data_IF_939398463888
#
_entry.id   IF_939398463888
#
_cell.length_a   1.000
_cell.length_b   1.000
_cell.length_c   1.000
_cell.angle_alpha   90.00
_cell.angle_beta   90.00
_cell.angle_gamma   90.00
#
_symmetry.space_group_name_H-M   'P 1'
#
loop_
_entity.id
_entity.type
_entity.pdbx_description
1 polymer ?
#
# COMPACT_ATOMS: atom_id res chain seq x y z
N UNK A 1 -29.22 5.79 9.22
CA UNK A 1 -27.55 6.10 8.66
C UNK A 1 -26.69 7.28 8.88
N UNK A 2 -27.36 8.14 7.41
CA UNK A 2 -26.98 9.36 6.51
C UNK A 2 -26.73 10.45 7.58
N UNK A 3 -27.53 10.08 8.41
CA UNK A 3 -27.66 11.59 9.57
C UNK A 3 -26.45 11.80 10.65
N UNK A 4 -26.01 10.26 11.25
CA UNK A 4 -24.55 9.88 11.96
C UNK A 4 -23.30 10.27 11.39
N UNK A 5 -23.38 10.07 10.29
CA UNK A 5 -22.33 10.39 8.82
C UNK A 5 -21.63 11.50 8.70
N UNK A 6 -22.51 12.56 8.75
CA UNK A 6 -22.68 14.09 8.68
C UNK A 6 -21.76 14.52 9.79
N UNK A 7 -22.52 14.06 11.29
CA UNK A 7 -21.88 14.98 12.54
C UNK A 7 -20.49 14.71 12.98
N UNK A 8 -20.35 12.97 12.16
CA UNK A 8 -18.88 12.60 12.72
C UNK A 8 -17.58 13.39 11.73
N UNK A 9 -18.03 13.56 10.48
CA UNK A 9 -17.28 14.48 9.40
C UNK A 9 -16.66 15.57 9.61
N UNK A 10 -18.15 16.70 10.78
CA UNK A 10 -17.48 17.70 10.76
C UNK A 10 -16.76 17.99 11.95
N UNK A 11 -16.78 16.89 13.13
CA UNK A 11 -15.80 16.50 14.61
C UNK A 11 -14.74 16.71 14.13
N UNK A 12 -14.22 15.74 13.02
CA UNK A 12 -12.76 15.18 12.40
C UNK A 12 -12.16 16.54 11.91
N UNK A 13 -13.19 17.58 11.31
CA UNK A 13 -12.45 18.36 10.75
C UNK A 13 -12.01 19.80 11.56
N UNK A 14 -13.07 19.62 12.84
CA UNK A 14 -12.80 20.69 13.98
C UNK A 14 -11.61 20.72 14.55
N UNK A 15 -10.90 19.29 14.91
CA UNK A 15 -9.78 18.77 15.90
C UNK A 15 -9.01 19.29 15.19
N UNK A 16 -8.60 19.15 14.02
CA UNK A 16 -7.78 19.31 13.58
C UNK A 16 -7.00 20.77 13.07
N UNK A 17 -8.55 22.17 13.24
CA UNK A 17 -8.70 23.71 13.40
C UNK A 17 -8.01 24.27 13.93
N UNK A 18 -8.06 23.10 15.38
CA UNK A 18 -7.59 23.82 17.26
C UNK A 18 -6.17 23.48 17.55
N UNK A 19 -5.43 23.12 16.29
CA UNK A 19 -3.65 23.04 17.09
C UNK A 19 -3.42 24.53 16.49
N UNK A 20 -2.77 25.32 17.88
CA UNK A 20 -2.09 26.83 17.96
C UNK A 20 -0.97 26.49 17.41
N UNK A 21 -0.58 27.31 16.10
CA UNK A 21 0.77 27.42 15.32
C UNK A 21 1.68 27.95 16.64
N UNK A 22 2.66 26.95 16.75
CA UNK A 22 3.41 26.70 18.23
C UNK A 22 4.29 28.20 17.22
N UNK A 23 4.90 29.40 17.65
CA UNK A 23 5.45 30.00 17.37
C UNK A 23 6.93 29.78 17.59
N UNK A 24 7.73 28.52 16.35
CA UNK A 24 8.88 28.67 16.54
C UNK A 24 10.31 30.32 17.36
N UNK A 25 10.28 30.20 18.58
CA UNK A 25 11.02 31.42 18.86
C UNK A 25 12.11 30.82 18.52
N UNK A 26 13.37 30.93 17.72
CA UNK A 26 14.34 30.70 17.32
C UNK A 26 15.60 31.54 18.75
N UNK A 27 16.06 30.10 19.55
CA UNK A 27 17.56 31.29 20.17
C UNK A 27 18.41 32.59 19.47
N UNK A 28 17.89 33.46 20.44
CA UNK A 28 18.65 34.27 19.90
C UNK A 28 20.74 33.78 20.14
N UNK A 29 21.07 34.05 19.23
CA UNK A 29 22.58 33.98 18.75
C UNK A 29 23.11 34.97 19.41
N UNK A 30 23.70 35.57 20.81
CA UNK A 30 24.84 36.54 21.03
C UNK A 30 25.60 36.30 19.93
N UNK A 31 26.32 37.19 19.09
CA UNK A 31 27.88 37.14 18.78
C UNK A 31 28.60 37.92 19.52
N UNK A 32 29.64 37.17 19.17
CA UNK A 32 30.99 38.25 20.09
C UNK A 32 31.53 37.27 21.41
N UNK A 33 32.70 36.05 20.78
CA UNK A 33 33.76 36.08 21.31
C UNK A 33 34.86 35.95 20.34
N UNK A 34 35.42 36.75 20.21
CA UNK A 34 37.21 36.08 19.69
C UNK A 34 37.49 34.92 20.07
N UNK A 35 38.24 33.88 19.50
CA UNK A 35 38.94 32.77 19.97
C UNK A 35 40.66 33.23 19.66
N UNK A 36 40.99 32.61 20.48
CA UNK A 36 42.67 32.75 20.52
C UNK A 36 43.26 31.45 20.20
N UNK A 37 44.06 32.50 19.38
CA UNK A 37 44.88 31.71 18.45
C UNK A 37 46.10 30.60 19.47
N UNK A 38 46.38 29.30 18.96
CA UNK A 38 47.57 28.83 19.00
C UNK A 38 47.57 27.46 19.85
N UNK A 39 46.95 26.64 19.62
CA UNK A 39 47.40 25.15 19.89
C UNK A 39 47.78 24.06 18.77
N UNK A 40 49.08 24.26 18.60
CA UNK A 40 49.54 23.11 17.84
C UNK A 40 48.61 21.75 17.75
N UNK A 41 48.46 20.68 16.66
CA UNK A 41 47.94 19.74 17.20
C UNK A 41 48.60 18.44 17.00
N UNK A 42 48.77 17.51 18.10
CA UNK A 42 50.20 16.61 17.98
C UNK A 42 49.70 15.68 16.84
N UNK A 43 50.88 15.59 16.75
CA UNK A 43 51.27 14.30 15.17
C UNK A 43 50.96 12.99 16.04
N UNK A 44 50.29 12.26 14.52
CA UNK A 44 49.89 10.70 15.02
C UNK A 44 50.81 9.81 14.70
N UNK A 45 50.71 8.81 15.46
CA UNK A 45 51.85 7.38 16.00
C UNK A 45 51.42 6.51 14.85
N UNK A 46 52.65 6.18 14.01
CA UNK A 46 53.06 5.46 13.10
C UNK A 46 52.51 4.30 13.40
N UNK A 47 51.56 3.65 12.22
CA UNK A 47 51.13 2.22 12.64
C UNK A 47 52.27 1.10 12.74
N UNK A 48 52.08 0.24 13.00
CA UNK A 48 53.41 -1.08 13.01
C UNK A 48 52.78 -1.80 11.50
N UNK A 49 53.78 -2.34 11.13
CA UNK A 49 54.15 -3.25 9.55
C UNK A 49 53.08 -4.78 9.89
N UNK A 50 52.37 -4.91 9.67
CA UNK A 50 52.04 -5.86 9.43
C UNK A 50 52.81 -7.28 9.27
N UNK A 51 53.04 -8.14 10.06
CA UNK A 51 53.88 -9.30 9.68
C UNK A 51 53.21 -10.52 8.30
N UNK A 52 54.40 -10.91 7.48
CA UNK A 52 53.78 -11.21 6.18
C UNK A 52 52.79 -13.09 6.74
N UNK A 53 51.81 -13.22 6.07
CA UNK A 53 51.37 -14.41 6.08
C UNK A 53 52.22 -15.51 5.96
N UNK A 54 52.75 -16.64 6.56
CA UNK A 54 52.87 -17.90 5.93
C UNK A 54 52.12 -18.62 4.76
N UNK A 55 52.81 -19.23 3.51
CA UNK A 55 52.87 -19.58 2.26
C UNK A 55 51.76 -21.51 2.85
N UNK A 56 50.65 -20.95 2.71
CA UNK A 56 48.89 -22.24 2.03
C UNK A 56 50.48 -23.36 1.57
N UNK A 57 50.33 -24.63 2.05
CA UNK A 57 50.67 -25.66 1.51
C UNK A 57 49.75 -26.12 0.55
N UNK A 58 50.24 -27.13 -0.75
CA UNK A 58 50.05 -27.53 -1.97
C UNK A 58 48.99 -28.92 -1.26
N UNK A 59 47.71 -28.38 -1.60
CA UNK A 59 46.83 -29.91 -1.99
C UNK A 59 47.23 -31.23 -2.50
N UNK A 60 46.96 -31.95 -1.60
CA UNK A 60 47.36 -33.58 -2.56
C UNK A 60 46.43 -34.23 -3.33
N UNK A 61 46.79 -34.03 -4.77
CA UNK A 61 46.05 -34.25 -6.00
C UNK A 61 45.07 -35.29 -5.65
N UNK A 62 43.82 -35.65 -6.33
CA UNK A 62 42.62 -36.59 -5.95
C UNK A 62 43.17 -37.95 -6.65
N UNK A 63 42.62 -38.95 -5.97
CA UNK A 63 42.73 -40.28 -6.67
C UNK A 63 41.67 -39.88 -7.95
N UNK A 64 41.67 -40.75 -9.11
CA UNK A 64 40.89 -41.10 -10.07
C UNK A 64 39.78 -41.96 -9.79
N UNK A 65 38.62 -41.94 -9.73
CA UNK A 65 36.99 -42.08 -9.84
C UNK A 65 36.98 -43.16 -10.96
N UNK A 66 36.53 -44.39 -10.50
CA UNK A 66 36.53 -46.02 -11.02
C UNK A 66 35.56 -45.97 -12.09
N UNK A 67 35.19 -46.16 -13.05
CA UNK A 67 34.24 -45.59 -13.94
C UNK A 67 33.22 -46.67 -13.80
N UNK A 68 31.93 -46.28 -13.88
CA UNK A 68 31.06 -46.44 -13.57
C UNK A 68 30.38 -48.06 -14.17
N UNK A 69 29.55 -48.34 -14.00
CA UNK A 69 28.95 -49.69 -14.82
C UNK A 69 27.97 -49.46 -15.53
N UNK A 70 27.73 -49.64 -16.87
CA UNK A 70 26.46 -48.96 -18.04
C UNK A 70 25.14 -49.89 -17.43
N UNK A 71 24.36 -48.99 -17.27
CA UNK A 71 22.55 -49.21 -16.71
C UNK A 71 22.22 -49.65 -17.36
N UNK A 72 21.87 -50.95 -16.76
CA UNK A 72 20.19 -51.63 -18.09
C UNK A 72 19.27 -50.96 -18.61
N UNK A 73 18.93 -51.14 -19.62
CA UNK A 73 18.17 -50.37 -20.57
C UNK A 73 16.64 -50.37 -19.49
N UNK A 74 15.99 -49.05 -19.62
CA UNK A 74 14.76 -49.13 -18.53
C UNK A 74 13.96 -49.72 -19.81
N UNK A 75 12.64 -50.35 -18.94
CA UNK A 75 11.60 -50.48 -19.95
C UNK A 75 10.89 -49.61 -20.34
N UNK A 76 10.09 -49.43 -20.94
CA UNK A 76 9.45 -48.20 -21.57
C UNK A 76 8.31 -48.00 -20.48
N UNK A 77 8.21 -46.85 -20.43
CA UNK A 77 6.89 -46.57 -19.25
C UNK A 77 5.52 -46.25 -19.97
N UNK A 78 4.25 -46.97 -19.07
CA UNK A 78 2.99 -46.55 -19.74
C UNK A 78 2.82 -45.32 -19.37
N UNK A 79 2.09 -44.60 -20.73
CA UNK A 79 1.64 -43.51 -21.05
C UNK A 79 1.05 -43.10 -19.39
N UNK A 80 1.34 -41.65 -18.96
CA UNK A 80 0.97 -41.63 -17.54
C UNK A 80 -0.65 -41.10 -18.21
N UNK A 81 -2.00 -41.38 -17.20
CA UNK A 81 -3.08 -41.32 -17.08
C UNK A 81 -2.91 -39.71 -17.26
N UNK A 82 -3.79 -39.22 -18.34
CA UNK A 82 -3.96 -37.43 -18.70
C UNK A 82 -4.35 -36.97 -17.23
N UNK A 83 -3.74 -36.28 -16.42
CA UNK A 83 -3.57 -35.67 -15.26
C UNK A 83 -5.25 -35.21 -15.27
N UNK A 84 -6.13 -35.19 -14.34
CA UNK A 84 -7.18 -34.16 -14.13
C UNK A 84 -7.09 -32.99 -14.64
N UNK A 85 -7.59 -32.55 -15.54
CA UNK A 85 -7.98 -30.87 -15.31
C UNK A 85 -8.40 -30.37 -14.29
N UNK A 86 -7.45 -29.66 -13.97
CA UNK A 86 -8.28 -29.04 -12.25
C UNK A 86 -9.48 -28.08 -12.61
N UNK A 87 -10.34 -28.59 -11.92
CA UNK A 87 -11.71 -27.58 -12.17
C UNK A 87 -11.21 -26.00 -12.21
N UNK A 88 -11.30 -25.62 -13.50
CA UNK A 88 -10.54 -24.09 -13.47
C UNK A 88 -11.74 -23.14 -12.51
N UNK A 89 -10.66 -22.79 -11.76
CA UNK A 89 -11.47 -21.68 -10.76
C UNK A 89 -12.36 -20.99 -11.20
N UNK A 90 -13.61 -21.11 -11.07
CA UNK A 90 -14.86 -20.13 -11.37
C UNK A 90 -14.54 -18.95 -10.12
N UNK A 91 -14.54 -17.84 -10.42
CA UNK A 91 -14.58 -16.96 -9.33
C UNK A 91 -15.91 -15.59 -10.28
N UNK A 92 -16.87 -15.05 -8.98
CA UNK A 92 -17.78 -14.06 -9.30
C UNK A 92 -17.51 -12.84 -8.76
N UNK A 93 -17.82 -12.06 -9.81
CA UNK A 93 -17.95 -10.29 -9.85
C UNK A 93 -19.06 -9.71 -9.87
N UNK A 94 -19.67 -8.31 -8.98
CA UNK A 94 -20.66 -8.20 -9.67
C UNK A 94 -20.19 -6.69 -10.72
N UNK A 95 -21.38 -6.62 -11.55
CA UNK A 95 -21.13 -5.70 -12.94
C UNK A 95 -22.58 -4.82 -12.37
N UNK A 96 -22.25 -3.30 -12.92
CA UNK A 96 -23.30 -2.43 -12.99
C UNK A 96 -22.73 -1.50 -13.83
N UNK A 97 -23.45 -0.67 -14.93
CA UNK A 97 -23.54 -0.14 -16.10
C UNK A 97 -24.87 1.09 -15.49
N UNK A 98 -24.29 2.58 -15.81
CA UNK A 98 -25.13 3.53 -15.63
C UNK A 98 -25.05 4.94 -16.01
N UNK A 99 -25.74 6.31 -15.98
CA UNK A 99 -25.12 6.89 -16.07
C UNK A 99 -25.53 7.96 -15.49
N UNK A 100 -25.51 8.93 -15.35
CA UNK A 100 -25.95 10.37 -14.27
C UNK A 100 -26.97 10.40 -14.08
N UNK A 101 -28.04 9.92 -14.94
CA UNK A 101 -29.33 10.05 -14.52
C UNK A 101 -30.40 8.60 -14.54
N UNK A 102 -29.22 7.46 -15.26
CA UNK A 102 -30.43 6.22 -15.53
C UNK A 102 -29.49 5.22 -15.11
N UNK A 103 -29.66 4.04 -14.38
CA UNK A 103 -29.09 2.83 -14.29
C UNK A 103 -29.36 1.68 -15.10
N UNK A 104 -28.73 1.37 -16.40
CA UNK A 104 -29.00 0.88 -17.71
C UNK A 104 -28.61 -0.91 -17.09
N UNK A 105 -27.95 -0.85 -16.39
CA UNK A 105 -27.64 -2.75 -16.13
C UNK A 105 -27.41 -2.46 -14.33
N UNK A 106 -28.16 -3.11 -13.61
CA UNK A 106 -28.37 -3.29 -12.12
C UNK A 106 -27.55 -4.37 -12.11
N UNK A 107 -26.93 -4.03 -10.84
CA UNK A 107 -25.68 -5.11 -10.02
C UNK A 107 -26.33 -6.17 -10.39
N UNK A 108 -25.47 -6.79 -10.65
CA UNK A 108 -25.50 -8.52 -11.26
C UNK A 108 -24.42 -9.11 -11.02
N UNK A 109 -24.75 -10.40 -10.36
CA UNK A 109 -23.55 -11.12 -10.12
C UNK A 109 -22.90 -11.85 -12.02
N UNK A 110 -21.76 -11.52 -12.21
CA UNK A 110 -21.01 -12.70 -13.21
C UNK A 110 -19.90 -13.52 -12.63
N UNK A 111 -20.10 -14.45 -13.68
CA UNK A 111 -19.03 -15.83 -13.38
C UNK A 111 -18.19 -15.75 -14.36
N UNK A 112 -17.05 -15.71 -13.65
CA UNK A 112 -15.40 -15.94 -14.37
C UNK A 112 -15.01 -16.85 -14.68
N UNK A 113 -14.37 -17.49 -15.72
CA UNK A 113 -13.99 -19.07 -15.58
C UNK A 113 -12.43 -18.50 -15.74
N UNK A 114 -11.81 -17.66 -16.04
CA UNK A 114 -10.70 -17.47 -16.33
C UNK A 114 -9.60 -17.04 -15.63
N UNK A 115 -8.55 -17.04 -14.55
CA UNK A 115 -6.94 -16.36 -14.24
C UNK A 115 -6.97 -15.44 -15.52
N UNK A 116 -6.93 -14.22 -14.74
CA UNK A 116 -6.44 -13.35 -15.76
C UNK A 116 -7.62 -12.34 -16.50
N UNK A 117 -8.86 -12.85 -16.52
CA UNK A 117 -9.90 -12.03 -16.58
C UNK A 117 -9.52 -10.31 -15.96
N UNK A 118 -9.84 -9.63 -17.53
CA UNK A 118 -9.68 -8.25 -16.82
C UNK A 118 -11.16 -7.48 -16.63
N UNK A 119 -11.31 -6.51 -16.55
CA UNK A 119 -12.58 -5.77 -16.23
C UNK A 119 -13.19 -5.26 -17.59
N UNK A 120 -12.61 -5.22 -19.20
CA UNK A 120 -12.79 -5.43 -20.19
C UNK A 120 -13.65 -6.50 -20.78
N UNK A 121 -13.44 -7.69 -20.29
CA UNK A 121 -13.56 -8.93 -20.97
C UNK A 121 -14.97 -9.04 -20.31
N UNK A 122 -15.05 -8.53 -18.92
CA UNK A 122 -16.30 -8.45 -17.93
C UNK A 122 -17.40 -7.65 -18.56
N UNK A 123 -16.93 -6.58 -19.20
CA UNK A 123 -18.29 -5.59 -19.67
C UNK A 123 -18.49 -6.28 -21.09
N UNK A 124 -17.35 -6.44 -21.79
CA UNK A 124 -18.13 -7.21 -23.16
C UNK A 124 -18.97 -8.10 -22.94
N UNK A 125 -18.39 -9.23 -22.03
CA UNK A 125 -19.27 -10.12 -22.19
C UNK A 125 -20.79 -9.86 -21.26
N UNK A 126 -21.23 -8.78 -20.32
CA UNK A 126 -22.22 -8.47 -20.11
C UNK A 126 -23.19 -7.38 -20.65
N UNK A 127 -22.57 -6.57 -21.67
CA UNK A 127 -22.64 -5.84 -22.78
C UNK A 127 -23.28 -6.82 -23.95
N UNK A 128 -22.73 -7.71 -24.12
CA UNK A 128 -23.35 -8.32 -24.81
C UNK A 128 -24.73 -9.38 -24.53
N UNK A 129 -24.53 -9.69 -24.09
CA UNK A 129 -25.59 -10.42 -23.31
C UNK A 129 -26.84 -9.59 -23.00
N UNK A 130 -26.77 -8.18 -22.91
CA UNK A 130 -27.61 -7.52 -22.79
C UNK A 130 -27.94 -6.34 -24.30
N UNK A 131 -27.44 -6.87 -25.06
CA UNK A 131 -27.75 -6.16 -26.50
C UNK A 131 -27.07 -4.39 -26.60
N UNK A 132 -26.47 -4.77 -25.76
CA UNK A 132 -25.47 -2.77 -25.94
C UNK A 132 -24.53 -3.03 -26.70
N UNK A 133 -23.99 -2.25 -27.35
CA UNK A 133 -23.14 -1.73 -28.14
C UNK A 133 -22.07 -0.71 -27.90
N UNK A 134 -20.66 -0.55 -27.84
CA UNK A 134 -19.56 0.30 -27.39
C UNK A 134 -18.73 0.93 -28.83
N UNK A 135 -18.40 1.91 -27.99
CA UNK A 135 -17.35 2.42 -29.01
C UNK A 135 -16.14 2.70 -28.08
N UNK A 136 -15.01 2.09 -29.14
CA UNK A 136 -13.46 1.93 -27.84
C UNK A 136 -12.56 2.71 -29.13
N UNK A 137 -11.53 3.21 -28.40
CA UNK A 137 -10.32 3.99 -29.51
C UNK A 137 -9.74 2.55 -29.67
N UNK A 138 -8.44 2.83 -30.57
CA UNK A 138 -8.00 1.84 -31.27
C UNK A 138 -7.30 0.94 -31.10
N UNK A 139 -7.07 1.01 -29.53
CA UNK A 139 -6.17 0.31 -28.42
C UNK A 139 -6.74 0.17 -27.22
N UNK A 140 -7.94 -0.11 -26.90
CA UNK A 140 -8.86 -0.51 -25.75
C UNK A 140 -8.63 0.38 -24.57
N UNK A 141 -8.33 1.30 -25.10
CA UNK A 141 -7.79 2.03 -23.62
C UNK A 141 -8.87 3.08 -23.00
N UNK A 142 -9.55 3.61 -23.68
CA UNK A 142 -10.62 4.05 -23.78
C UNK A 142 -12.15 4.08 -24.16
N UNK A 143 -12.55 4.33 -23.30
CA UNK A 143 -14.41 4.27 -23.86
C UNK A 143 -15.18 5.44 -24.30
N UNK A 144 -15.27 5.53 -25.68
CA UNK A 144 -15.91 6.68 -26.27
C UNK A 144 -17.63 6.61 -25.77
N UNK A 145 -18.16 5.56 -26.19
CA UNK A 145 -19.45 5.37 -26.71
C UNK A 145 -20.17 4.09 -26.27
N UNK A 146 -21.48 4.01 -25.14
CA UNK A 146 -22.24 3.12 -25.27
C UNK A 146 -23.63 3.36 -25.43
N UNK A 147 -24.15 2.43 -26.62
CA UNK A 147 -25.41 2.25 -27.21
C UNK A 147 -26.69 1.63 -26.40
N UNK A 148 -27.12 1.85 -25.87
CA UNK A 148 -28.42 0.88 -25.34
C UNK A 148 -29.08 0.29 -26.47
N UNK A 149 -30.17 -0.90 -26.08
CA UNK A 149 -30.81 -1.87 -27.16
C UNK A 149 -32.10 -0.91 -27.80
N UNK A 150 -32.04 0.26 -27.10
CA UNK A 150 -33.62 0.97 -28.18
C UNK A 150 -32.95 1.81 -28.46
N UNK A 151 -31.43 1.94 -28.74
CA UNK A 151 -30.87 2.93 -29.60
C UNK A 151 -30.08 4.24 -29.00
N UNK A 152 -30.69 4.32 -27.53
CA UNK A 152 -29.74 5.48 -27.08
C UNK A 152 -28.56 5.32 -26.61
N UNK A 153 -27.92 6.50 -27.59
CA UNK A 153 -26.19 6.36 -27.57
C UNK A 153 -25.61 7.72 -26.18
N UNK A 154 -24.82 7.46 -25.73
CA UNK A 154 -24.28 8.04 -24.69
C UNK A 154 -22.55 8.50 -25.38
N UNK A 155 -21.97 9.60 -25.58
CA UNK A 155 -21.03 9.75 -25.62
C UNK A 155 -20.09 10.25 -25.04
N UNK A 156 -18.73 10.24 -25.08
CA UNK A 156 -17.66 11.22 -24.32
C UNK A 156 -18.13 12.30 -25.21
N UNK A 157 -17.79 13.39 -24.37
CA UNK A 157 -18.38 14.97 -24.46
C UNK A 157 -19.57 15.33 -25.15
N UNK A 158 -20.71 14.37 -25.01
CA UNK A 158 -21.87 14.78 -25.38
C UNK A 158 -22.38 15.72 -24.26
N UNK A 159 -22.13 16.21 -23.25
CA UNK A 159 -22.78 16.55 -22.18
C UNK A 159 -21.47 17.63 -21.70
N UNK A 160 -20.17 18.10 -22.50
CA UNK A 160 -19.44 18.69 -22.23
C UNK A 160 -17.96 18.72 -22.00
N UNK A 161 -17.08 19.28 -22.33
CA UNK A 161 -15.42 18.81 -22.22
C UNK A 161 -14.88 18.03 -21.38
N UNK A 162 -15.41 17.77 -20.24
CA UNK A 162 -15.44 17.08 -19.05
C UNK A 162 -15.76 15.55 -18.75
N UNK A 163 -17.11 15.49 -20.27
CA UNK A 163 -18.62 14.25 -19.88
C UNK A 163 -17.48 13.32 -20.58
N UNK A 164 -17.97 12.05 -19.86
CA UNK A 164 -17.14 10.59 -20.34
C UNK A 164 -17.75 9.23 -19.64
N UNK A 165 -16.74 8.47 -20.07
CA UNK A 165 -17.15 7.39 -19.48
C UNK A 165 -16.48 6.63 -18.02
N UNK A 166 -16.37 6.21 -17.16
CA UNK A 166 -15.25 6.12 -16.33
C UNK A 166 -16.05 4.63 -15.47
N UNK A 167 -15.01 4.06 -14.88
CA UNK A 167 -15.02 2.57 -14.26
C UNK A 167 -14.50 2.57 -12.94
N UNK A 168 -15.17 2.05 -11.88
CA UNK A 168 -14.37 1.36 -10.63
C UNK A 168 -14.58 0.17 -10.72
N UNK A 169 -13.09 -0.39 -9.36
CA UNK A 169 -13.44 -1.87 -9.21
C UNK A 169 -14.02 -1.56 -7.32
N UNK A 170 -14.44 -1.98 -6.75
CA UNK A 170 -14.57 -1.84 -5.38
C UNK A 170 -14.57 -0.50 -5.24
N UNK A 171 -15.22 0.93 -5.22
CA UNK A 171 -14.96 1.69 -5.46
C UNK A 171 -13.93 2.77 -5.44
N UNK A 172 -12.99 2.00 -6.15
CA UNK A 172 -12.13 2.89 -6.46
C UNK A 172 -11.57 3.02 -7.83
N UNK A 173 -11.53 4.41 -8.16
CA UNK A 173 -10.86 4.67 -10.11
C UNK A 173 -9.78 4.11 -10.40
N UNK A 174 -9.39 2.68 -11.24
CA UNK A 174 -8.24 2.72 -11.36
C UNK A 174 -7.21 3.53 -12.32
N UNK A 175 -5.89 3.56 -12.12
CA UNK A 175 -4.61 4.40 -12.83
C UNK A 175 -4.26 3.65 -14.35
N UNK A 176 -5.29 2.40 -14.34
CA UNK A 176 -5.27 1.48 -15.92
C UNK A 176 -6.67 1.54 -16.31
N UNK A 177 -6.37 1.20 -17.36
CA UNK A 177 -7.55 0.84 -18.62
C UNK A 177 -8.23 -0.30 -18.50
N UNK A 178 -9.20 -0.62 -18.53
CA UNK A 178 -10.14 -1.45 -18.23
C UNK A 178 -9.61 -3.03 -18.68
N UNK A 179 -8.64 -3.13 -20.05
CA UNK A 179 -7.86 -4.15 -20.61
C UNK A 179 -7.04 -4.75 -20.08
N UNK A 180 -6.38 -3.61 -18.95
CA UNK A 180 -5.16 -4.16 -18.25
C UNK A 180 -5.31 -4.02 -16.76
N UNK A 181 -6.70 -4.19 -16.21
CA UNK A 181 -7.12 -4.52 -15.00
C UNK A 181 -7.40 -5.99 -14.46
N UNK A 182 -7.22 -6.62 -13.52
CA UNK A 182 -7.15 -7.86 -13.91
C UNK A 182 -7.87 -8.23 -12.29
N UNK A 183 -9.04 -8.88 -12.69
CA UNK A 183 -10.12 -9.33 -11.28
C UNK A 183 -9.58 -10.10 -10.72
N UNK A 184 -10.21 -10.26 -9.45
CA UNK A 184 -10.26 -11.06 -8.59
C UNK A 184 -11.73 -11.66 -8.21
N UNK A 185 -11.93 -12.67 -7.24
CA UNK A 185 -12.92 -13.26 -6.96
C UNK A 185 -14.02 -12.01 -5.96
N UNK A 186 -15.15 -11.95 -6.18
CA UNK A 186 -16.12 -10.88 -5.32
C UNK A 186 -15.20 -9.68 -5.20
N UNK A 187 -14.73 -8.79 -6.77
CA UNK A 187 -14.93 -7.71 -7.44
C UNK A 187 -16.30 -7.10 -7.36
N UNK A 188 -15.96 -5.39 -7.18
CA UNK A 188 -17.54 -4.95 -8.10
C UNK A 188 -16.91 -3.97 -8.67
N UNK A 189 -17.74 -4.74 -10.16
CA UNK A 189 -16.89 -3.46 -11.01
C UNK A 189 -18.24 -2.57 -11.52
N UNK A 190 -18.32 -1.03 -11.60
CA UNK A 190 -19.30 0.09 -11.91
C UNK A 190 -18.62 0.88 -13.32
N UNK A 191 -19.12 0.67 -14.07
CA UNK A 191 -19.22 1.50 -15.33
C UNK A 191 -20.26 2.68 -15.03
N UNK A 192 -19.44 3.72 -15.38
CA UNK A 192 -20.73 5.15 -15.49
C UNK A 192 -20.15 5.99 -16.07
N UNK A 193 -20.97 6.77 -16.93
CA UNK A 193 -20.93 8.24 -17.55
C UNK A 193 -21.14 9.48 -16.41
N UNK A 194 -19.91 9.94 -16.94
CA UNK A 194 -20.48 11.39 -15.53
C UNK A 194 -20.62 12.61 -16.88
N UNK A 195 -21.25 13.78 -16.80
CA UNK A 195 -20.99 15.02 -17.02
C UNK A 195 -19.77 16.04 -16.71
N UNK A 196 -18.91 15.78 -15.42
CA UNK A 196 -18.10 16.52 -15.17
C UNK A 196 -17.28 15.53 -14.78
N UNK A 197 -16.59 14.69 -15.03
CA UNK A 197 -15.17 13.78 -14.43
C UNK A 197 -14.67 14.48 -13.19
N UNK A 198 -14.29 16.25 -13.16
CA UNK A 198 -13.67 16.85 -12.75
C UNK A 198 -14.25 16.70 -11.25
N UNK A 199 -15.61 16.77 -11.50
CA UNK A 199 -16.86 16.77 -9.78
C UNK A 199 -16.32 14.86 -8.95
N UNK A 200 -15.94 13.89 -9.91
CA UNK A 200 -16.27 12.69 -9.89
C UNK A 200 -15.53 12.45 -8.07
N UNK A 201 -16.03 12.11 -7.34
CA UNK A 201 -14.68 11.82 -6.17
C UNK A 201 -14.02 10.88 -6.84
N UNK A 202 -12.36 11.36 -5.89
CA UNK A 202 -11.61 10.24 -6.36
C UNK A 202 -10.71 10.15 -7.27
N UNK A 203 -11.24 11.14 -8.64
CA UNK A 203 -10.72 11.46 -9.78
C UNK A 203 -9.91 12.50 -9.61
N UNK A 204 -9.61 13.48 -8.84
CA UNK A 204 -8.57 14.25 -8.68
C UNK A 204 -8.59 14.67 -7.01
N UNK A 205 -7.39 14.71 -6.88
CA UNK A 205 -6.78 15.11 -5.36
C UNK A 205 -6.98 16.49 -5.12
N UNK A 206 -7.47 16.78 -4.11
CA UNK A 206 -7.78 18.28 -3.60
C UNK A 206 -6.47 19.23 -3.45
N UNK A 207 -5.33 18.29 -2.82
CA UNK A 207 -4.17 18.73 -2.48
C UNK A 207 -3.09 19.47 -3.58
N UNK A 208 -2.65 20.48 -3.35
CA UNK A 208 -1.64 21.62 -4.16
C UNK A 208 -0.46 20.99 -4.08
N UNK A 209 -0.04 20.14 -2.85
CA UNK A 209 1.45 19.86 -2.84
C UNK A 209 1.52 18.15 -3.45
N UNK A 210 0.82 17.68 -4.17
CA UNK A 210 0.25 16.42 -4.78
C UNK A 210 0.50 16.67 -6.16
N UNK A 211 1.22 16.53 -7.16
CA UNK A 211 0.62 16.97 -8.58
C UNK A 211 0.58 15.51 -8.82
N UNK A 212 -0.06 15.21 -10.17
CA UNK A 212 -0.23 13.99 -10.74
C UNK A 212 0.73 13.21 -10.97
N UNK A 213 1.63 13.75 -11.11
CA UNK A 213 3.53 13.07 -11.71
C UNK A 213 4.50 12.80 -10.34
N UNK A 214 3.86 12.92 -9.31
CA UNK A 214 3.91 12.99 -8.27
C UNK A 214 4.44 11.41 -7.93
N UNK A 215 5.65 11.02 -7.70
CA UNK A 215 5.24 8.78 -7.34
C UNK A 215 4.85 8.14 -6.56
N UNK A 216 3.96 9.14 -5.53
CA UNK A 216 2.78 8.28 -4.94
C UNK A 216 1.29 9.10 -5.31
N UNK A 217 1.38 9.58 -6.32
CA UNK A 217 0.21 10.69 -6.52
C UNK A 217 -1.11 9.11 -6.35
N UNK A 218 -1.01 8.22 -6.87
CA UNK A 218 -1.63 7.19 -7.14
C UNK A 218 -2.49 6.17 -5.55
N UNK A 219 -1.09 5.64 -5.04
CA UNK A 219 -1.17 5.43 -3.90
C UNK A 219 -2.09 6.45 -2.60
N UNK A 220 -1.42 7.99 -2.86
CA UNK A 220 -2.58 8.67 -2.31
C UNK A 220 -3.81 9.09 -2.23
N UNK A 221 -4.16 8.97 -3.54
CA UNK A 221 -5.52 9.14 -4.21
C UNK A 221 -6.30 7.95 -3.54
N UNK A 222 -5.73 6.59 -3.69
CA UNK A 222 -6.46 5.38 -3.19
C UNK A 222 -6.70 5.75 -1.57
N UNK A 223 -5.76 6.38 -1.23
CA UNK A 223 -5.76 6.37 0.70
C UNK A 223 -6.90 7.42 0.98
N UNK A 224 -6.83 8.57 0.05
CA UNK A 224 -7.71 9.53 0.31
C UNK A 224 -9.23 9.29 -0.01
N UNK A 225 -9.23 8.51 -0.92
CA UNK A 225 -10.99 8.35 -1.68
C UNK A 225 -11.16 6.65 -0.60
N UNK A 226 -10.25 6.61 -0.42
CA UNK A 226 -11.03 5.53 0.85
C UNK A 226 -11.02 5.77 1.97
N UNK A 227 -10.70 7.06 2.49
CA UNK A 227 -10.87 7.74 3.74
C UNK A 227 -9.88 7.05 4.74
N UNK A 228 -8.91 6.68 4.37
CA UNK A 228 -7.66 6.21 5.17
C UNK A 228 -6.40 7.06 5.44
N UNK A 229 -6.59 8.39 4.38
CA UNK A 229 -5.14 9.39 4.99
C UNK A 229 -6.02 10.48 4.01
N UNK A 230 -6.40 11.33 5.57
CA UNK A 230 -7.07 12.94 4.75
C UNK A 230 -5.43 13.72 4.77
N UNK A 231 -6.04 15.08 4.46
CA UNK A 231 -4.69 15.88 3.96
C UNK A 231 -4.59 16.24 5.37
N UNK A 232 -3.08 17.29 5.58
CA UNK A 232 -2.98 17.88 6.87
C UNK A 232 -4.08 19.04 7.05
N UNK A 233 -4.88 19.85 5.88
CA UNK A 233 -5.78 20.57 5.75
C UNK A 233 -6.37 20.33 4.43
N UNK A 234 -7.26 21.34 4.08
CA UNK A 234 -8.02 21.32 2.88
C UNK A 234 -7.60 20.81 1.64
N UNK A 235 -6.25 21.67 1.68
CA UNK A 235 -5.43 21.98 0.56
C UNK A 235 -4.10 21.38 0.24
N UNK A 236 -3.41 20.66 1.54
CA UNK A 236 -2.35 19.81 1.55
C UNK A 236 -2.51 18.66 2.60
N UNK A 237 -1.47 18.06 1.40
CA UNK A 237 -1.46 16.36 2.11
C UNK A 237 -0.07 16.25 3.08
N UNK A 238 1.03 16.70 2.61
CA UNK A 238 2.30 17.12 3.25
C UNK A 238 2.71 15.47 2.82
N UNK A 239 2.84 14.76 1.88
CA UNK A 239 3.87 13.83 1.49
C UNK A 239 5.16 13.62 2.20
N UNK A 240 6.11 14.35 2.24
CA UNK A 240 7.42 14.26 3.06
C UNK A 240 7.25 14.07 4.69
N UNK A 241 6.32 14.49 5.24
CA UNK A 241 5.91 14.97 6.93
C UNK A 241 6.34 13.31 6.94
N UNK A 242 7.29 13.33 8.35
CA UNK A 242 7.30 11.55 8.93
C UNK A 242 5.78 11.66 9.74
N UNK A 243 5.17 10.54 9.49
CA UNK A 243 4.22 9.77 9.74
C UNK A 243 4.99 9.43 11.34
N UNK A 244 3.73 10.27 12.15
CA UNK A 244 3.85 9.51 13.40
C UNK A 244 3.58 7.84 14.13
N UNK A 245 3.59 7.37 15.27
CA UNK A 245 3.21 6.22 15.94
C UNK A 245 1.34 6.04 15.88
N UNK A 246 1.11 7.47 16.21
CA UNK A 246 -0.14 7.36 16.51
C UNK A 246 -1.26 7.05 15.14
N UNK A 247 -0.91 7.98 14.25
CA UNK A 247 -1.41 8.40 13.03
C UNK A 247 -1.20 6.60 12.48
N UNK A 248 -0.20 6.31 12.56
CA UNK A 248 -0.61 4.74 12.00
C UNK A 248 -1.31 4.05 12.63
N UNK A 249 -1.62 3.84 13.99
CA UNK A 249 -2.83 3.39 14.52
C UNK A 249 -3.80 3.43 14.31
N UNK A 250 -4.66 5.22 14.23
CA UNK A 250 -5.15 5.65 13.38
C UNK A 250 -5.87 5.14 12.02
N UNK A 251 -5.23 5.19 11.40
CA UNK A 251 -5.37 4.36 9.81
C UNK A 251 -5.86 2.89 10.39
N UNK A 252 -4.69 2.45 10.74
CA UNK A 252 -5.10 0.60 11.05
C UNK A 252 -6.68 0.90 11.90
N UNK A 253 -6.91 1.25 12.38
CA UNK A 253 -8.16 1.44 13.25
C UNK A 253 -9.25 1.96 11.88
N UNK A 254 -9.17 2.86 11.58
CA UNK A 254 -10.32 2.99 10.37
C UNK A 254 -10.04 2.12 9.42
N UNK A 255 -9.11 1.69 8.73
CA UNK A 255 -9.27 0.21 7.99
C UNK A 255 -10.04 -1.09 8.85
N UNK A 256 -9.77 -1.14 10.18
CA UNK A 256 -10.42 -1.77 10.99
C UNK A 256 -12.67 -1.94 11.09
N UNK A 257 -12.55 -0.30 10.47
CA UNK A 257 -14.05 -0.21 10.54
C UNK A 257 -14.12 0.39 12.06
N UNK A 258 -13.19 1.29 12.55
CA UNK A 258 -13.35 1.88 13.94
C UNK A 258 -14.28 1.48 14.98
N UNK A 259 -14.11 -0.21 15.05
CA UNK A 259 -15.21 -0.93 16.54
C UNK A 259 -14.80 -0.30 17.62
N UNK A 260 -15.76 -1.08 18.52
CA UNK A 260 -15.81 -0.42 19.73
C UNK A 260 -14.98 -0.83 20.50
N UNK A 261 -14.16 0.11 21.45
CA UNK A 261 -13.00 0.29 22.38
C UNK A 261 -13.86 -0.19 23.87
N UNK A 262 -13.61 -1.63 24.52
CA UNK A 262 -13.51 -1.39 25.47
C UNK A 262 -12.50 -1.97 26.69
N UNK A 263 -11.39 -2.36 25.75
CA UNK A 263 -9.98 -1.99 26.98
C UNK A 263 -9.63 -1.57 27.89
N UNK A 264 -9.07 -1.35 29.20
CA UNK A 264 -8.31 -0.41 29.23
C UNK A 264 -6.99 -0.12 29.18
N UNK A 265 -6.78 1.32 28.83
CA UNK A 265 -5.83 1.61 28.47
C UNK A 265 -4.39 1.81 29.00
N UNK A 266 -3.71 1.06 28.58
CA UNK A 266 -2.22 0.29 29.24
C UNK A 266 -1.08 1.80 28.82
N UNK A 267 -1.24 2.30 28.67
CA UNK A 267 0.21 3.56 28.22
C UNK A 267 0.16 5.09 28.97
N UNK A 268 1.18 5.43 29.61
CA UNK A 268 0.68 6.49 30.57
C UNK A 268 0.71 7.47 29.91
N UNK A 269 1.14 7.91 28.66
CA UNK A 269 1.52 9.01 27.90
C UNK A 269 0.48 8.80 26.56
N UNK A 270 -0.67 7.80 26.91
CA UNK A 270 -2.15 8.27 26.18
C UNK A 270 -3.13 8.37 26.83
N UNK A 271 -3.33 9.90 26.46
CA UNK A 271 -4.79 10.17 27.51
C UNK A 271 -5.71 9.90 26.90
N UNK A 272 -6.58 10.06 27.93
CA UNK A 272 -8.02 10.04 27.18
C UNK A 272 -8.57 11.16 26.52
N UNK A 273 -9.40 11.28 25.44
CA UNK A 273 -9.97 12.26 24.71
C UNK A 273 -9.26 12.61 23.36
N UNK A 274 -7.83 12.00 23.13
CA UNK A 274 -7.34 12.37 22.43
C UNK A 274 -7.82 11.94 20.95
N UNK A 275 -7.31 12.40 19.45
CA UNK A 275 -7.82 11.63 18.73
C UNK A 275 -7.55 10.22 17.82
N UNK A 276 -6.37 9.70 18.57
CA UNK A 276 -5.43 8.81 18.49
C UNK A 276 -5.93 7.94 20.12
N UNK A 277 -6.72 8.02 21.06
CA UNK A 277 -6.83 7.51 22.26
C UNK A 277 -7.42 6.19 21.83
N UNK A 278 -8.48 5.98 21.31
CA UNK A 278 -9.75 4.59 20.73
C UNK A 278 -8.56 3.63 19.71
N UNK A 279 -7.76 3.94 18.87
CA UNK A 279 -7.12 3.56 17.53
C UNK A 279 -5.82 3.01 18.60
N UNK A 280 -5.07 3.25 19.68
CA UNK A 280 -4.25 2.75 20.32
C UNK A 280 -4.17 2.16 21.09
N UNK A 281 -5.65 2.70 21.97
CA UNK A 281 -6.36 1.18 22.69
C UNK A 281 -6.61 0.04 22.14
N UNK A 282 -7.22 0.53 20.86
CA UNK A 282 -8.03 -1.22 20.20
C UNK A 282 -6.31 -2.10 19.48
N UNK A 283 -5.15 -1.06 19.15
CA UNK A 283 -4.34 -1.72 18.24
C UNK A 283 -3.59 -2.39 19.16
N UNK A 284 -3.36 -1.80 20.87
CA UNK A 284 -2.86 -2.93 22.00
C UNK A 284 -3.74 -3.68 22.19
N UNK A 285 -5.02 -3.78 22.34
CA UNK A 285 -5.42 -5.10 22.58
C UNK A 285 -5.81 -6.44 21.51
N UNK A 286 -5.55 -5.74 20.29
CA UNK A 286 -5.18 -6.55 19.53
C UNK A 286 -4.26 -7.09 19.10
N UNK A 287 -2.81 -6.78 19.64
CA UNK A 287 -1.52 -7.17 19.72
C UNK A 287 -0.71 -6.55 18.45
N UNK A 288 -1.63 -5.49 17.61
CA UNK A 288 -0.78 -4.47 16.60
C UNK A 288 0.15 -4.02 16.75
N UNK A 289 0.22 -3.51 18.20
CA UNK A 289 0.91 -2.81 18.84
C UNK A 289 1.46 -3.23 20.42
N UNK A 290 2.63 -3.03 20.85
CA UNK A 290 3.20 -3.26 21.87
C UNK A 290 3.88 -2.33 22.61
N UNK A 291 3.70 -1.41 22.62
CA UNK A 291 4.09 -0.19 23.18
C UNK A 291 5.74 -0.03 23.21
N UNK A 292 6.43 0.74 23.80
CA UNK A 292 8.27 0.74 24.05
C UNK A 292 9.06 -0.33 25.10
N UNK A 293 8.22 -0.78 25.95
CA UNK A 293 8.81 -1.23 26.92
C UNK A 293 8.72 -0.59 28.48
N UNK A 294 8.40 0.56 28.30
CA UNK A 294 8.21 1.30 29.37
C UNK A 294 6.92 1.88 30.19
N UNK A 295 6.16 1.18 29.63
CA UNK A 295 4.88 1.44 29.46
C UNK A 295 3.82 2.82 28.79
N UNK A 296 4.82 3.45 27.78
CA UNK A 296 4.50 4.37 27.02
C UNK A 296 4.44 3.40 25.53
N UNK A 297 3.59 4.38 24.87
CA UNK A 297 3.37 4.35 23.48
C UNK A 297 4.32 5.39 22.35
N UNK A 298 4.62 6.39 23.28
CA UNK A 298 5.02 7.23 22.18
C UNK A 298 4.03 7.88 21.15
N UNK A 299 2.66 8.45 21.31
CA UNK A 299 2.39 8.80 20.34
C UNK A 299 2.64 9.60 19.30
N UNK A 300 3.15 10.80 19.35
CA UNK A 300 3.94 11.88 18.30
C UNK A 300 5.67 11.61 17.52
N UNK A 301 6.30 10.15 18.48
CA UNK A 301 7.27 9.70 17.73
C UNK A 301 6.93 9.40 16.17
N UNK A 302 8.03 9.86 15.49
CA UNK A 302 7.86 9.10 14.33
C UNK A 302 8.44 7.88 13.66
N UNK A 303 7.38 7.01 13.33
CA UNK A 303 7.42 5.72 13.37
C UNK A 303 8.11 5.50 12.00
N UNK A 304 9.46 3.97 12.40
CA UNK A 304 10.53 3.71 11.74
C UNK A 304 9.59 2.65 10.91
N UNK A 305 10.70 2.31 9.56
CA UNK A 305 10.56 1.47 8.50
C UNK A 305 9.85 -0.38 9.18
N UNK A 306 11.04 -0.16 10.55
CA UNK A 306 10.58 -1.26 11.27
C UNK A 306 9.65 -1.34 11.93
N UNK A 307 9.17 -0.46 12.53
CA UNK A 307 7.84 -0.35 13.29
C UNK A 307 6.86 -0.64 12.56
N UNK A 308 6.74 0.17 11.19
CA UNK A 308 5.95 0.20 10.63
C UNK A 308 5.52 -1.30 9.77
N UNK A 309 6.55 -2.11 9.45
CA UNK A 309 6.35 -3.47 9.06
C UNK A 309 5.81 -4.38 10.67
N UNK A 310 5.87 -3.87 11.55
CA UNK A 310 5.40 -4.87 12.64
C UNK A 310 4.43 -4.75 13.05
N UNK A 311 3.94 -2.75 12.77
CA UNK A 311 2.33 -2.81 12.88
C UNK A 311 1.39 -3.27 11.61
N UNK A 312 2.21 -3.29 10.72
CA UNK A 312 1.21 -3.84 9.41
C UNK A 312 1.12 -5.37 9.55
N UNK A 313 2.49 -5.97 10.11
CA UNK A 313 2.47 -6.97 10.30
C UNK A 313 1.20 -7.88 11.11
N UNK A 314 1.07 -7.20 12.29
CA UNK A 314 0.11 -7.73 13.60
C UNK A 314 -1.44 -6.70 13.00
N UNK A 315 -1.63 -6.17 11.92
CA UNK A 315 -3.29 -5.70 11.30
C UNK A 315 -3.41 -6.76 11.05
N UNK A 316 -2.32 -7.31 9.80
CA UNK A 316 -2.85 -8.88 8.71
C UNK A 316 -2.86 -9.71 9.31
N UNK A 317 -2.50 -10.36 10.54
CA UNK A 317 -2.68 -11.10 11.41
C UNK A 317 -3.87 -11.38 12.13
N UNK A 318 -4.22 -9.67 12.69
CA UNK A 318 -5.66 -9.91 13.14
C UNK A 318 -6.82 -9.71 12.31
N UNK A 319 -6.47 -8.98 11.00
CA UNK A 319 -7.51 -9.66 9.61
C UNK A 319 -7.43 -10.85 9.10
N UNK A 320 -7.05 -11.65 9.28
CA UNK A 320 -6.90 -13.00 9.21
C UNK A 320 -6.11 -13.72 7.89
N UNK A 321 -5.05 -12.81 7.55
CA UNK A 321 -3.94 -12.83 6.82
C UNK A 321 -2.85 -13.53 6.23
N UNK A 322 -2.45 -14.38 5.80
CA UNK A 322 -1.25 -15.30 6.43
C UNK A 322 -0.19 -14.69 5.88
N UNK A 323 0.45 -14.47 7.62
CA UNK A 323 1.97 -13.71 7.60
C UNK A 323 3.19 -14.45 8.13
N UNK A 324 3.23 -16.09 7.34
CA UNK A 324 3.88 -16.72 7.53
C UNK A 324 5.10 -16.45 6.37
N UNK A 325 4.61 -15.94 4.96
CA UNK A 325 5.62 -15.60 3.70
C UNK A 325 7.02 -15.54 4.74
N UNK A 326 8.27 -15.36 4.26
CA UNK A 326 9.48 -14.70 4.66
C UNK A 326 10.28 -14.92 3.34
N UNK A 327 11.13 -13.76 3.36
CA UNK A 327 11.57 -13.21 1.84
C UNK A 327 13.50 -13.39 2.74
N UNK A 328 14.59 -13.57 2.25
CA UNK A 328 15.84 -13.32 2.53
C UNK A 328 16.11 -11.83 2.88
N UNK A 329 16.45 -11.77 3.22
CA UNK A 329 17.09 -10.00 3.74
C UNK A 329 18.18 -9.52 2.85
N UNK A 330 19.00 -11.05 2.77
CA UNK A 330 20.65 -10.86 2.73
C UNK A 330 21.09 -10.05 1.36
N UNK A 331 20.15 -9.60 0.75
CA UNK A 331 20.44 -8.87 -0.68
C UNK A 331 20.45 -7.69 -0.51
N UNK A 332 20.12 -7.04 0.57
CA UNK A 332 19.72 -5.74 1.22
C UNK A 332 21.37 -4.91 1.74
N UNK A 333 22.08 -4.16 1.56
CA UNK A 333 23.26 -3.53 2.45
C UNK A 333 23.48 -3.21 3.88
N UNK A 334 22.05 -3.11 4.05
CA UNK A 334 21.76 -2.56 5.77
C UNK A 334 20.80 -3.93 6.13
N UNK A 335 21.06 -4.81 5.64
CA UNK A 335 20.46 -6.09 6.66
C UNK A 335 20.58 -6.73 8.08
N UNK A 336 21.91 -6.27 8.52
CA UNK A 336 22.59 -6.48 9.45
C UNK A 336 21.90 -5.68 10.73
N UNK A 337 21.43 -4.37 10.15
CA UNK A 337 20.48 -3.14 10.99
C UNK A 337 19.25 -3.38 11.39
N UNK A 338 18.97 -4.55 10.79
CA UNK A 338 17.61 -5.12 11.07
C UNK A 338 17.25 -5.18 12.27
N UNK A 339 16.28 -5.06 13.52
CA UNK A 339 16.70 -4.97 14.66
C UNK A 339 15.69 -6.58 15.04
N UNK A 340 16.48 -7.72 15.82
CA UNK A 340 15.58 -8.90 16.12
C UNK A 340 14.43 -9.17 16.12
N UNK A 341 13.81 -7.71 16.89
CA UNK A 341 12.17 -7.77 17.00
C UNK A 341 11.47 -7.42 16.20
N UNK A 342 12.29 -6.96 15.18
CA UNK A 342 11.45 -6.35 13.75
C UNK A 342 11.90 -7.73 12.46
N UNK A 343 12.42 -8.50 12.79
CA UNK A 343 12.85 -9.49 11.76
C UNK A 343 12.21 -10.09 10.89
N UNK A 344 11.22 -11.06 11.20
CA UNK A 344 10.28 -11.43 10.66
C UNK A 344 8.93 -10.91 10.01
N UNK A 345 9.09 -9.61 10.90
CA UNK A 345 7.81 -8.92 10.10
C UNK A 345 8.36 -7.97 8.49
N UNK A 346 9.69 -7.56 9.18
CA UNK A 346 10.41 -6.85 7.75
C UNK A 346 10.45 -8.08 6.77
N UNK A 347 11.23 -9.62 6.96
CA UNK A 347 10.79 -10.17 5.69
C UNK A 347 9.46 -10.78 5.08
N UNK A 348 8.55 -10.75 6.43
CA UNK A 348 7.16 -10.81 5.72
C UNK A 348 6.63 -9.71 4.25
N UNK A 349 6.77 -8.11 5.32
CA UNK A 349 6.59 -7.37 4.11
C UNK A 349 7.26 -7.11 3.14
N UNK A 350 8.50 -7.80 3.41
CA UNK A 350 9.84 -7.72 1.67
C UNK A 350 8.69 -8.78 0.82
N UNK A 351 8.66 -10.51 1.54
CA UNK A 351 7.68 -11.28 0.34
C UNK A 351 6.25 -10.80 0.15
N UNK A 352 6.17 -10.40 0.76
CA UNK A 352 4.51 -9.33 -0.09
C UNK A 352 5.01 -8.27 -0.68
N UNK A 353 6.24 -7.22 -1.06
CA UNK A 353 6.70 -6.32 -1.89
C UNK A 353 5.81 -5.22 -0.73
N UNK A 354 5.30 -5.30 0.19
CA UNK A 354 4.95 -4.46 0.67
C UNK A 354 5.92 -3.05 0.99
N UNK A 355 7.02 -3.34 1.57
CA UNK A 355 8.21 -2.75 1.80
C UNK A 355 9.21 -3.30 1.10
N UNK A 356 9.72 -2.60 -0.45
CA UNK A 356 10.98 -2.13 -0.96
C UNK A 356 11.74 -1.74 -0.84
N UNK A 357 12.95 -1.95 -1.02
CA UNK A 357 13.96 -0.80 -0.77
C UNK A 357 14.18 -0.02 -1.32
N UNK A 358 15.28 1.03 -0.90
CA UNK A 358 15.05 2.34 -1.15
C UNK A 358 16.16 2.06 -2.24
N UNK A 359 16.08 2.60 -3.32
CA UNK A 359 17.12 2.53 -4.36
C UNK A 359 17.14 0.45 -4.98
N UNK A 360 16.10 -0.17 -4.59
CA UNK A 360 16.61 -1.40 -4.36
C UNK A 360 17.76 -1.97 -3.88
N UNK A 361 18.11 -1.17 -2.61
CA UNK A 361 19.51 -2.19 -2.29
C UNK A 361 19.69 -2.05 -0.61
N UNK A 362 18.87 -0.82 -0.43
CA UNK A 362 18.34 -0.55 1.50
C UNK A 362 17.35 -0.61 2.14
N UNK A 363 17.17 -1.54 3.15
CA UNK A 363 15.96 -1.28 3.98
C UNK A 363 15.41 -0.20 4.49
N UNK A 364 16.79 0.33 5.19
CA UNK A 364 16.80 1.63 5.97
C UNK A 364 15.53 1.42 7.43
N UNK A 365 16.12 0.35 7.96
CA UNK A 365 14.75 -0.64 9.32
C UNK A 365 14.84 0.64 10.30
N UNK A 366 15.65 1.42 10.41
CA UNK A 366 15.73 2.25 11.74
C UNK A 366 15.11 4.18 10.56
N UNK A 367 15.17 4.08 9.32
CA UNK A 367 14.49 5.98 9.28
C UNK A 367 12.80 5.69 9.56
N UNK A 368 12.59 7.06 10.03
CA UNK A 368 11.18 7.23 9.77
C UNK A 368 10.29 7.37 8.47
N UNK A 369 9.12 6.83 8.61
CA UNK A 369 8.08 6.79 7.19
C UNK A 369 7.91 8.04 7.56
N UNK A 370 7.81 8.49 6.05
CA UNK A 370 6.87 9.26 5.37
C UNK A 370 5.18 8.97 5.46
N UNK A 371 4.41 10.28 4.95
CA UNK A 371 3.12 9.86 4.48
C UNK A 371 2.91 9.53 3.14
N UNK A 372 3.81 9.85 2.38
CA UNK A 372 3.65 9.07 1.37
C UNK A 372 4.37 7.96 1.10
N UNK A 373 5.20 7.50 1.61
CA UNK A 373 6.09 5.96 1.65
C UNK A 373 4.63 5.09 2.11
N UNK A 374 4.36 5.61 3.33
CA UNK A 374 3.15 5.11 3.95
C UNK A 374 1.50 4.77 3.20
N UNK A 375 1.46 5.71 2.69
CA UNK A 375 0.66 5.86 1.59
C UNK A 375 0.95 4.45 0.39
N UNK A 376 2.20 4.14 -0.12
CA UNK A 376 2.60 3.41 -1.05
C UNK A 376 2.42 2.40 -0.61
N UNK A 377 2.62 1.85 0.68
CA UNK A 377 2.57 0.47 1.52
C UNK A 377 1.18 0.70 1.55
N UNK A 378 0.20 0.78 2.58
CA UNK A 378 -1.11 0.43 2.65
C UNK A 378 -1.60 0.60 0.87
N UNK A 379 -1.29 0.99 0.37
CA UNK A 379 -1.61 0.77 -1.28
C UNK A 379 -1.54 -0.66 -1.86
N UNK A 380 -0.51 -0.77 -1.86
CA UNK A 380 -0.24 -2.07 -1.93
C UNK A 380 -0.47 -3.19 -1.16
N UNK A 381 -0.72 -2.96 0.16
CA UNK A 381 -1.30 -4.05 1.11
C UNK A 381 -2.88 -3.98 0.64
N UNK A 382 -3.69 -3.33 0.49
CA UNK A 382 -4.79 -3.36 0.12
C UNK A 382 -5.45 -3.71 -1.18
N UNK A 383 -4.45 -3.95 -2.29
CA UNK A 383 -4.51 -4.56 -3.51
C UNK A 383 -4.12 -6.12 -3.45
N UNK A 384 -3.67 -6.78 -2.50
CA UNK A 384 -3.95 -8.12 -2.43
C UNK A 384 -5.23 -8.47 -1.08
#
# INVERSE_FOLDING_TARGET
MKKRFLALLLALTLVFSLMPAALAVGPDVPTGVTAPSGVTAPTAPTAPTAPSAPSSPSAPSAPSAPSAPSAPSSPSSPSAPSSPTEPSSVYTVTFQLHTDTDAWIQPAVVSVSTEGTTVLDVFRQVLAANGYTYDYDADYSYLRAVTAPDGTKVAEFSKGQNSGWLYRVNGDIPDVAMNAFQLEDGDEIEVFFTADYMQVPGMVLPFTDVSWDHWAYTAIKRMYTRNLMVGVDDKTFAPDLTLTRAMLAVILYARAGEPAVTAENKFSDVPTGQWYTNAVIWAAENGIVAGCGDGTFRPDAAVTRAQAAVMLCGFAAFSGDDVTARADLSAFGDAADVPSWAQAELQWTVARQLIVGRDGKLLAPNDAVTRAEMASILSAYIRK
#
